data_IF_005880597200
#
_entry.id   IF_005880597200
#
_cell.length_a   1.000
_cell.length_b   1.000
_cell.length_c   1.000
_cell.angle_alpha   90.00
_cell.angle_beta   90.00
_cell.angle_gamma   90.00
#
_symmetry.space_group_name_H-M   'P 1'
#
loop_
_entity.id
_entity.type
_entity.pdbx_description
1 polymer ?
#
# COMPACT_ATOMS: atom_id res chain seq x y z
N UNK A 1 8.23 -12.67 -9.16
CA UNK A 1 8.59 -10.76 -8.88
C UNK A 1 7.49 -10.03 -7.88
N UNK A 2 8.00 -9.98 -6.56
CA UNK A 2 7.03 -9.44 -5.78
C UNK A 2 7.03 -7.68 -5.82
N UNK A 3 6.13 -7.41 -6.09
CA UNK A 3 5.64 -5.98 -5.69
C UNK A 3 6.25 -5.05 -4.87
N UNK A 4 6.86 -4.30 -5.09
CA UNK A 4 7.35 -3.02 -3.82
C UNK A 4 7.72 -1.80 -4.28
N UNK A 5 7.55 -1.15 -3.27
CA UNK A 5 8.02 0.37 -3.46
C UNK A 5 9.36 0.63 -2.65
N UNK A 6 10.71 0.92 -3.39
CA UNK A 6 11.99 1.21 -2.67
C UNK A 6 12.85 1.72 -2.90
N UNK A 7 13.61 2.52 -2.17
CA UNK A 7 14.73 3.33 -2.41
C UNK A 7 16.15 2.67 -3.21
N UNK A 8 16.04 2.91 -4.39
CA UNK A 8 17.90 2.26 -5.66
C UNK A 8 18.66 3.15 -5.63
N UNK A 9 19.71 2.09 -5.78
CA UNK A 9 21.06 2.84 -6.66
C UNK A 9 20.94 2.55 -8.07
N UNK A 10 20.28 1.37 -8.58
CA UNK A 10 20.65 0.73 -9.49
C UNK A 10 19.81 1.70 -10.69
N UNK A 11 20.84 1.59 -12.05
CA UNK A 11 19.92 1.89 -12.95
C UNK A 11 19.26 0.97 -13.84
N UNK A 12 18.13 1.73 -14.32
CA UNK A 12 17.57 0.49 -15.05
C UNK A 12 17.21 0.69 -16.46
N UNK A 13 17.59 0.47 -17.42
CA UNK A 13 16.97 0.71 -19.12
C UNK A 13 16.02 1.11 -19.39
N UNK A 14 15.36 2.22 -19.53
CA UNK A 14 14.19 2.78 -20.25
C UNK A 14 13.68 1.63 -21.48
N UNK A 15 12.48 1.35 -22.27
CA UNK A 15 12.45 1.57 -23.39
C UNK A 15 12.80 2.98 -24.18
N UNK A 16 13.00 2.49 -25.42
CA UNK A 16 12.95 3.00 -26.33
C UNK A 16 11.47 4.44 -26.66
N UNK A 17 10.67 3.56 -26.71
CA UNK A 17 9.30 4.46 -26.85
C UNK A 17 8.64 4.31 -25.52
N UNK A 18 7.99 5.43 -25.19
CA UNK A 18 7.26 5.01 -23.43
C UNK A 18 5.97 4.90 -23.70
N UNK A 19 5.40 4.28 -23.03
CA UNK A 19 3.48 4.21 -23.22
C UNK A 19 3.13 5.18 -22.66
N UNK A 20 1.98 5.47 -22.85
CA UNK A 20 0.86 6.35 -22.70
C UNK A 20 1.13 6.92 -21.00
N UNK A 21 0.82 5.56 -20.19
CA UNK A 21 1.41 6.22 -18.70
C UNK A 21 2.38 6.67 -18.42
N UNK A 22 3.42 6.43 -18.96
CA UNK A 22 4.66 6.87 -18.32
C UNK A 22 4.40 8.31 -19.44
N UNK A 23 3.88 8.92 -20.26
CA UNK A 23 4.10 10.04 -20.46
C UNK A 23 3.60 11.27 -19.81
N UNK A 24 2.05 10.39 -19.42
CA UNK A 24 1.39 11.36 -18.94
C UNK A 24 1.90 11.16 -16.95
N UNK A 25 2.88 10.36 -16.44
CA UNK A 25 3.48 10.95 -15.37
C UNK A 25 4.54 12.12 -15.80
N UNK A 26 5.33 12.13 -16.83
CA UNK A 26 6.08 12.67 -16.95
C UNK A 26 5.47 14.03 -17.33
N UNK A 27 4.38 14.22 -17.60
CA UNK A 27 3.96 15.38 -17.77
C UNK A 27 3.68 16.49 -16.35
N UNK A 28 2.98 15.18 -15.18
CA UNK A 28 2.41 15.71 -14.11
C UNK A 28 3.67 15.73 -13.05
N UNK A 29 4.55 14.78 -13.17
CA UNK A 29 5.32 14.48 -11.75
C UNK A 29 7.07 14.93 -12.61
N UNK A 30 7.26 15.29 -14.00
CA UNK A 30 8.68 16.15 -14.08
C UNK A 30 9.10 17.08 -13.68
N UNK A 31 9.93 17.36 -12.63
CA UNK A 31 9.89 18.62 -12.00
C UNK A 31 9.01 19.06 -11.03
N UNK A 32 8.30 17.60 -10.42
CA UNK A 32 7.21 18.35 -9.46
C UNK A 32 8.22 18.06 -7.98
N UNK A 33 7.20 18.85 -7.12
CA UNK A 33 7.76 18.68 -5.65
C UNK A 33 6.97 17.86 -5.14
N UNK A 34 7.31 16.50 -4.41
CA UNK A 34 7.08 15.62 -3.56
C UNK A 34 6.65 16.33 -2.17
N UNK A 35 5.13 17.26 -1.84
CA UNK A 35 4.81 17.72 -0.62
C UNK A 35 4.57 16.83 0.08
N UNK A 36 4.16 15.11 0.00
CA UNK A 36 3.86 14.17 1.22
C UNK A 36 3.85 13.15 0.57
N UNK A 37 4.79 11.77 1.43
CA UNK A 37 4.70 10.73 1.25
C UNK A 37 3.84 10.02 2.52
N UNK A 38 2.79 9.70 1.99
CA UNK A 38 1.90 8.60 3.51
C UNK A 38 1.62 7.49 3.26
N UNK A 39 1.45 6.49 3.98
CA UNK A 39 0.95 4.97 3.89
C UNK A 39 -0.31 5.33 4.62
N UNK A 40 -1.42 4.54 4.10
CA UNK A 40 -2.72 4.61 4.58
C UNK A 40 -2.75 3.08 5.94
N UNK A 41 -2.68 3.86 6.55
CA UNK A 41 -2.11 3.06 8.06
C UNK A 41 -1.38 2.02 8.18
N UNK A 42 -2.00 0.55 8.32
CA UNK A 42 -0.75 -0.09 8.03
C UNK A 42 -1.57 -1.31 6.00
N UNK A 43 -2.55 -0.23 5.84
CA UNK A 43 -2.06 -1.26 4.36
C UNK A 43 -1.16 -1.08 3.30
N UNK A 44 -1.10 -1.73 2.40
CA UNK A 44 -0.06 -1.50 1.20
C UNK A 44 -0.29 -0.83 0.09
N UNK A 45 -1.14 0.33 0.26
CA UNK A 45 -1.16 1.20 -0.08
C UNK A 45 -0.37 2.96 0.11
N UNK A 46 0.65 3.63 -0.93
CA UNK A 46 1.36 4.29 -0.51
C UNK A 46 1.10 5.61 -1.67
N UNK A 47 1.04 6.71 -0.90
CA UNK A 47 0.46 8.13 -1.52
C UNK A 47 1.25 9.14 -1.22
N UNK A 48 1.56 9.47 -2.77
CA UNK A 48 2.70 10.44 -2.68
C UNK A 48 1.72 11.66 -3.78
N UNK A 49 1.30 13.02 -2.81
CA UNK A 49 1.19 13.92 -2.83
C UNK A 49 2.31 14.93 -3.54
N UNK A 50 1.73 15.11 -4.86
CA UNK A 50 3.08 16.31 -5.56
C UNK A 50 2.03 17.79 -6.42
N UNK A 51 3.04 18.67 -6.01
CA UNK A 51 2.56 19.94 -6.92
C UNK A 51 3.38 20.44 -7.58
N UNK A 52 3.38 20.69 -9.06
CA UNK A 52 3.69 21.17 -10.44
C UNK A 52 3.14 22.41 -10.91
N UNK A 53 4.19 23.07 -11.80
CA UNK A 53 3.18 23.69 -13.01
C UNK A 53 3.08 22.93 -14.45
N UNK A 54 2.33 23.64 -14.74
CA UNK A 54 1.77 23.77 -15.95
C UNK A 54 2.88 24.28 -17.11
N UNK A 55 2.50 23.87 -18.29
CA UNK A 55 3.35 24.42 -19.27
C UNK A 55 2.74 26.41 -19.47
N UNK A 56 1.47 26.60 -19.43
CA UNK A 56 1.41 28.09 -18.86
C UNK A 56 1.47 28.68 -17.65
N UNK A 57 1.98 28.14 -16.59
CA UNK A 57 2.36 28.30 -15.01
C UNK A 57 1.25 28.03 -13.96
N UNK A 58 0.15 27.21 -14.66
CA UNK A 58 -0.81 27.11 -13.47
C UNK A 58 -0.37 26.23 -12.53
N UNK A 59 -1.14 25.96 -11.14
CA UNK A 59 -0.64 25.21 -10.22
C UNK A 59 -1.68 23.81 -10.59
N UNK A 60 -0.76 22.90 -10.42
CA UNK A 60 -1.08 21.21 -10.50
C UNK A 60 -1.08 20.89 -9.50
N UNK A 61 -1.78 19.80 -8.56
CA UNK A 61 -1.88 19.02 -7.57
C UNK A 61 -2.54 17.95 -7.86
N UNK A 62 -1.51 16.63 -7.69
CA UNK A 62 -2.26 15.29 -8.24
C UNK A 62 -1.12 14.38 -7.29
N UNK A 63 -1.99 13.01 -6.99
CA UNK A 63 -1.71 12.17 -5.90
C UNK A 63 -1.06 10.64 -7.14
N UNK A 64 -0.10 10.57 -6.89
CA UNK A 64 0.40 9.39 -7.13
C UNK A 64 -0.12 8.21 -6.08
N UNK A 65 -0.51 7.45 -6.29
CA UNK A 65 -1.19 6.36 -5.75
C UNK A 65 -0.53 5.00 -5.94
N UNK A 66 -0.24 4.08 -5.08
CA UNK A 66 1.13 2.84 -5.63
C UNK A 66 -0.33 1.79 -4.34
N UNK A 67 -1.05 0.84 -5.13
CA UNK A 67 -1.42 -0.16 -4.24
C UNK A 67 -0.71 -1.52 -4.74
N UNK A 68 -0.08 -2.30 -3.96
CA UNK A 68 0.61 -3.03 -3.74
C UNK A 68 0.06 -4.55 -3.60
N UNK A 69 -1.06 -5.17 -3.85
CA UNK A 69 -2.58 -6.26 -3.97
C UNK A 69 -1.99 -7.38 -4.77
N UNK A 70 -1.15 -7.67 -5.09
CA UNK A 70 0.02 -8.66 -5.84
C UNK A 70 -0.86 -9.01 -7.00
N UNK A 71 -1.88 -9.99 -7.75
CA UNK A 71 -2.33 -9.14 -9.05
C UNK A 71 -2.61 -8.14 -9.25
N UNK A 72 -3.61 -7.52 -8.58
CA UNK A 72 -4.23 -5.86 -8.48
C UNK A 72 -3.35 -5.22 -8.04
N UNK A 73 -2.39 -5.17 -7.94
CA UNK A 73 -1.25 -4.06 -7.59
C UNK A 73 -1.70 -3.20 -9.15
N UNK A 74 -1.68 -1.92 -8.77
CA UNK A 74 -2.03 -0.83 -9.75
C UNK A 74 -1.03 0.66 -8.89
N UNK A 75 -0.67 1.27 -10.47
CA UNK A 75 -0.02 2.67 -9.85
C UNK A 75 -1.44 3.41 -10.38
N UNK A 76 -1.85 4.47 -9.78
CA UNK A 76 -2.98 5.49 -9.91
C UNK A 76 -2.37 6.82 -10.29
N UNK A 77 -2.69 8.08 -10.98
CA UNK A 77 -2.14 9.08 -10.62
C UNK A 77 -3.89 9.62 -10.68
N UNK A 78 -4.22 10.52 -9.83
CA UNK A 78 -5.31 11.23 -9.37
C UNK A 78 -4.75 12.41 -9.44
N UNK A 79 -6.01 13.36 -9.95
CA UNK A 79 -6.11 15.01 -9.57
C UNK A 79 -6.54 14.76 -8.26
N UNK A 80 -6.16 16.26 -7.48
CA UNK A 80 -6.00 16.29 -5.93
C UNK A 80 -7.23 17.04 -6.01
N UNK A 81 -7.48 17.89 -6.50
CA UNK A 81 -9.29 18.73 -6.26
C UNK A 81 -10.50 17.94 -6.83
N UNK A 82 -10.23 17.56 -7.79
CA UNK A 82 -11.84 16.59 -8.03
C UNK A 82 -11.55 14.82 -7.92
N UNK A 83 -10.44 14.69 -7.26
CA UNK A 83 -10.16 13.24 -7.14
C UNK A 83 -10.85 12.14 -8.19
N UNK A 84 -10.18 12.93 -9.13
CA UNK A 84 -10.51 11.87 -10.74
C UNK A 84 -8.88 11.52 -10.79
N UNK A 85 -9.53 10.41 -11.50
CA UNK A 85 -8.05 9.25 -12.02
C UNK A 85 -7.92 10.00 -13.40
N UNK A 86 -6.53 11.04 -13.48
CA UNK A 86 -5.94 11.35 -14.31
C UNK A 86 -5.50 9.92 -15.79
N UNK A 87 -5.10 9.22 -14.69
CA UNK A 87 -4.30 7.56 -15.76
C UNK A 87 -3.60 6.76 -14.72
N UNK A 88 -4.06 5.46 -15.10
CA UNK A 88 -3.68 4.26 -13.80
C UNK A 88 -2.69 2.96 -14.98
N UNK A 89 -1.98 2.33 -14.62
CA UNK A 89 -0.90 1.07 -15.33
C UNK A 89 -1.96 0.13 -15.26
N UNK A 90 -3.12 0.13 -15.06
CA UNK A 90 -4.14 -0.62 -15.77
C UNK A 90 -5.42 -0.35 -15.31
N UNK A 91 -6.25 -0.26 -16.07
CA UNK A 91 -7.64 0.14 -16.73
C UNK A 91 -8.34 -1.40 -15.69
N UNK A 92 -9.48 -0.95 -15.17
CA UNK A 92 -9.96 -2.01 -14.39
C UNK A 92 -11.77 -1.66 -14.91
N UNK A 93 -12.54 -1.86 -15.54
CA UNK A 93 -14.10 -1.73 -16.11
C UNK A 93 -14.96 -2.18 -15.43
N UNK A 94 -16.08 -1.30 -14.92
CA UNK A 94 -17.16 -2.14 -14.40
C UNK A 94 -17.45 -3.50 -14.61
N UNK A 95 -17.24 -3.94 -15.70
CA UNK A 95 -17.10 -5.65 -15.80
C UNK A 95 -16.18 -6.49 -15.07
N UNK A 96 -15.35 -5.64 -14.87
CA UNK A 96 -13.80 -6.75 -13.64
C UNK A 96 -13.95 -6.37 -12.64
N UNK A 97 -14.99 -4.92 -12.37
CA UNK A 97 -15.05 -4.99 -10.59
C UNK A 97 -16.46 -4.01 -10.37
N UNK A 98 -17.58 -4.41 -9.75
CA UNK A 98 -18.63 -3.62 -9.42
C UNK A 98 -18.24 -2.88 -8.64
N UNK A 99 -17.19 -2.58 -7.54
CA UNK A 99 -16.72 -1.89 -6.72
C UNK A 99 -16.63 -0.90 -7.05
N UNK A 100 -15.79 -0.73 -7.72
CA UNK A 100 -14.46 0.49 -8.24
C UNK A 100 -14.08 0.37 -9.62
N UNK A 101 -14.10 1.55 -10.50
CA UNK A 101 -13.65 1.57 -11.76
C UNK A 101 -12.53 2.49 -11.85
N UNK A 102 -11.20 2.03 -12.41
CA UNK A 102 -10.30 2.36 -12.58
C UNK A 102 -9.81 2.89 -13.98
N UNK A 103 -10.21 4.49 -14.47
CA UNK A 103 -10.10 4.55 -15.52
C UNK A 103 -10.15 5.95 -15.66
N UNK A 104 -9.34 6.49 -16.73
CA UNK A 104 -9.74 8.01 -16.93
C UNK A 104 -10.48 9.01 -16.85
N UNK A 105 -10.97 9.78 -15.95
CA UNK A 105 -11.73 10.43 -15.93
C UNK A 105 -12.79 9.78 -14.43
N UNK A 106 -12.73 8.42 -13.95
CA UNK A 106 -13.69 7.95 -13.00
C UNK A 106 -13.18 8.78 -11.63
N UNK A 107 -14.08 8.73 -10.44
CA UNK A 107 -13.72 8.97 -9.12
C UNK A 107 -12.66 7.80 -8.53
N UNK A 108 -11.90 8.41 -8.23
CA UNK A 108 -10.66 7.60 -7.12
C UNK A 108 -11.59 6.88 -6.29
N UNK A 109 -11.59 5.65 -5.66
CA UNK A 109 -12.13 5.10 -4.79
C UNK A 109 -11.44 4.00 -4.18
N UNK A 110 -11.08 4.25 -3.03
CA UNK A 110 -10.42 3.31 -2.62
C UNK A 110 -10.41 2.16 -2.60
N UNK A 111 -10.03 0.65 -2.47
CA UNK A 111 -9.95 -0.53 -2.22
C UNK A 111 -10.91 -0.83 -0.59
N UNK A 112 -11.91 -1.82 -0.62
CA UNK A 112 -12.38 -1.39 0.73
C UNK A 112 -11.98 -2.15 1.31
N UNK A 113 -12.19 -1.30 2.51
CA UNK A 113 -11.75 -1.63 3.65
C UNK A 113 -12.00 -2.73 4.14
N UNK A 114 -11.01 -4.02 5.01
CA UNK A 114 -11.83 -5.10 5.90
C UNK A 114 -11.98 -3.85 7.17
N UNK A 115 -12.58 -4.17 7.61
CA UNK A 115 -12.57 -3.86 9.25
C UNK A 115 -11.78 -4.66 10.46
N UNK A 116 -10.63 -4.65 9.98
CA UNK A 116 -9.12 -5.14 11.03
C UNK A 116 -8.45 -4.18 11.18
N UNK A 117 -8.19 -4.17 12.49
CA UNK A 117 -7.42 -3.40 13.56
C UNK A 117 -5.66 -3.36 12.85
N UNK A 118 -5.28 -1.97 13.65
CA UNK A 118 -4.21 -1.41 12.83
C UNK A 118 -3.00 -2.29 14.34
N UNK A 119 -2.19 -3.11 14.03
CA UNK A 119 -1.63 -3.90 15.14
C UNK A 119 0.05 -3.40 15.40
N UNK A 120 0.25 -1.77 14.77
CA UNK A 120 0.76 -0.97 15.52
C UNK A 120 0.31 -0.22 16.53
N UNK A 121 -1.28 0.17 16.38
CA UNK A 121 -2.04 1.60 16.97
C UNK A 121 -3.24 0.81 18.28
N UNK A 122 -3.39 -0.57 17.81
CA UNK A 122 -3.94 -0.98 18.78
C UNK A 122 -4.10 -0.99 20.21
N UNK A 123 -4.92 -0.78 21.26
CA UNK A 123 -4.00 -0.51 22.67
C UNK A 123 -4.28 -2.06 23.57
N UNK A 124 -3.24 -1.99 24.34
CA UNK A 124 -2.87 -3.43 25.03
C UNK A 124 -3.95 -4.21 25.91
N UNK A 125 -4.58 -3.53 26.28
CA UNK A 125 -6.17 -4.00 27.05
C UNK A 125 -6.85 -4.53 25.82
N UNK A 126 -7.28 -4.01 24.59
CA UNK A 126 -7.82 -4.34 23.29
C UNK A 126 -7.72 -5.69 22.81
N UNK A 127 -6.08 -5.24 22.27
CA UNK A 127 -5.41 -6.46 22.26
C UNK A 127 -5.07 -7.62 23.30
N UNK A 128 -5.22 -7.67 24.48
CA UNK A 128 -5.12 -8.86 25.32
C UNK A 128 -6.75 -9.43 24.86
N UNK A 129 -7.78 -8.70 25.27
CA UNK A 129 -8.93 -9.23 24.86
C UNK A 129 -8.69 -9.83 23.96
N UNK A 130 -8.62 -9.49 22.65
CA UNK A 130 -8.63 -10.49 21.59
C UNK A 130 -8.33 -12.05 21.72
N UNK A 131 -6.52 -11.66 22.15
CA UNK A 131 -5.49 -12.57 21.97
C UNK A 131 -6.25 -13.89 23.79
N UNK A 132 -6.74 -13.25 24.22
CA UNK A 132 -7.77 -13.93 25.29
C UNK A 132 -8.96 -14.96 24.93
N UNK A 133 -9.40 -14.08 23.90
CA UNK A 133 -11.29 -15.05 23.46
C UNK A 133 -11.44 -15.10 21.94
N UNK A 134 -10.32 -15.00 21.54
CA UNK A 134 -10.43 -15.54 19.92
C UNK A 134 -9.45 -17.09 19.87
N UNK A 135 -9.62 -17.54 19.07
CA UNK A 135 -8.86 -18.35 18.78
C UNK A 135 -7.92 -18.13 17.38
N UNK A 136 -6.40 -18.12 18.03
CA UNK A 136 -5.32 -17.47 16.85
C UNK A 136 -5.14 -18.31 15.99
N UNK A 137 -5.91 -18.81 15.15
CA UNK A 137 -5.81 -19.38 13.84
C UNK A 137 -5.26 -18.41 12.77
N UNK A 138 -4.34 -19.12 11.81
CA UNK A 138 -3.58 -17.38 11.30
C UNK A 138 -4.95 -17.45 9.82
N UNK A 139 -5.68 -17.87 9.87
CA UNK A 139 -6.93 -17.03 9.14
C UNK A 139 -7.73 -15.96 10.00
N UNK A 140 -7.99 -16.47 11.03
CA UNK A 140 -8.57 -15.33 11.96
C UNK A 140 -7.40 -13.96 12.37
N UNK A 141 -6.27 -14.40 12.65
CA UNK A 141 -5.30 -13.44 12.92
C UNK A 141 -5.53 -12.57 11.45
N UNK A 142 -5.46 -12.63 10.08
CA UNK A 142 -5.57 -12.19 8.99
C UNK A 142 -7.05 -11.22 8.40
N UNK A 143 -8.03 -11.98 9.23
CA UNK A 143 -8.89 -11.37 9.70
C UNK A 143 -9.28 -9.90 10.66
N UNK A 144 -8.67 -10.15 11.84
CA UNK A 144 -8.62 -9.21 12.57
C UNK A 144 -7.58 -8.15 12.86
N UNK A 145 -6.46 -8.44 11.64
CA UNK A 145 -5.24 -6.70 12.22
C UNK A 145 -4.80 -7.06 10.94
N UNK A 146 -4.82 -6.00 10.40
CA UNK A 146 -4.02 -5.43 9.31
C UNK A 146 -2.79 -5.55 8.83
N UNK A 147 -3.05 -5.79 7.65
CA UNK A 147 -1.09 -5.97 7.00
C UNK A 147 -0.94 -7.69 6.86
N UNK A 148 -1.69 -8.45 7.44
CA UNK A 148 -0.94 -9.69 7.73
C UNK A 148 -0.89 -10.75 6.36
N UNK A 149 -0.63 -10.99 5.58
CA UNK A 149 -0.23 -11.94 4.48
C UNK A 149 -0.70 -13.56 5.39
N UNK A 150 -0.68 -13.88 4.19
CA UNK A 150 -1.00 -15.70 5.02
C UNK A 150 0.48 -16.50 5.67
N UNK A 151 1.95 -16.15 5.29
CA UNK A 151 2.65 -17.08 5.98
C UNK A 151 3.10 -15.76 6.84
N UNK A 152 2.97 -14.39 6.89
CA UNK A 152 3.14 -13.73 7.84
C UNK A 152 2.08 -14.54 9.23
N UNK A 153 0.97 -14.18 9.23
CA UNK A 153 0.04 -14.60 9.89
C UNK A 153 -0.18 -16.11 10.43
N UNK A 154 0.65 -17.19 10.04
CA UNK A 154 1.40 -18.35 10.06
C UNK A 154 2.33 -18.26 11.21
N UNK A 155 3.37 -17.62 10.77
CA UNK A 155 4.19 -17.47 12.17
C UNK A 155 3.95 -16.65 12.97
N UNK A 156 3.25 -15.53 12.76
CA UNK A 156 2.56 -14.96 13.93
C UNK A 156 1.51 -15.79 14.76
N UNK A 157 1.23 -16.78 14.16
CA UNK A 157 0.33 -17.77 15.40
C UNK A 157 0.84 -18.86 15.84
N UNK A 158 2.30 -18.91 15.31
CA UNK A 158 3.52 -19.91 15.85
C UNK A 158 3.95 -19.70 17.03
N UNK A 159 4.13 -17.62 17.23
CA UNK A 159 4.37 -17.35 18.20
C UNK A 159 3.57 -16.99 19.50
N UNK A 160 2.53 -17.32 19.21
CA UNK A 160 1.21 -16.27 20.01
C UNK A 160 0.90 -17.99 21.17
N UNK A 161 1.87 -19.06 21.22
CA UNK A 161 1.66 -20.07 22.23
C UNK A 161 1.88 -19.62 23.41
N UNK A 162 2.74 -18.78 23.70
CA UNK A 162 2.86 -18.39 25.17
C UNK A 162 3.48 -16.76 24.81
N UNK A 163 3.43 -16.13 26.29
CA UNK A 163 3.47 -14.67 26.57
C UNK A 163 2.95 -13.58 25.63
N UNK A 164 0.94 -14.09 25.21
CA UNK A 164 1.41 -13.74 23.66
C UNK A 164 1.02 -12.37 23.41
N UNK A 165 0.92 -11.55 24.87
CA UNK A 165 0.73 -10.00 24.26
C UNK A 165 2.04 -9.63 23.89
N UNK A 166 3.45 -9.91 25.03
CA UNK A 166 4.89 -9.68 24.38
C UNK A 166 5.01 -9.95 23.31
N UNK A 167 5.02 -11.24 23.37
CA UNK A 167 5.49 -11.87 22.08
C UNK A 167 4.89 -10.75 20.56
N UNK A 168 3.52 -10.78 20.50
CA UNK A 168 2.82 -10.45 19.73
C UNK A 168 3.44 -8.90 19.04
N UNK A 169 3.97 -7.85 20.06
CA UNK A 169 4.47 -6.61 20.17
C UNK A 169 6.10 -7.26 19.25
N UNK A 170 6.57 -8.25 20.42
CA UNK A 170 7.85 -8.16 19.61
C UNK A 170 8.41 -8.63 18.43
N UNK A 171 7.27 -9.55 17.66
CA UNK A 171 6.99 -9.80 16.61
C UNK A 171 6.59 -8.57 15.41
N UNK A 172 5.95 -7.59 15.75
CA UNK A 172 5.54 -6.72 14.80
C UNK A 172 6.76 -5.44 15.48
N UNK A 173 7.58 -5.28 16.43
CA UNK A 173 8.81 -4.38 16.47
C UNK A 173 9.77 -4.73 15.46
N UNK A 174 9.91 -6.63 15.28
CA UNK A 174 10.64 -7.01 14.65
C UNK A 174 10.67 -6.69 12.98
N UNK A 175 9.44 -6.39 12.77
CA UNK A 175 8.92 -6.38 11.02
C UNK A 175 9.46 -5.10 11.06
N UNK A 176 9.28 -4.02 11.84
CA UNK A 176 9.91 -2.39 11.81
C UNK A 176 11.32 -2.56 11.31
N UNK A 177 12.01 -3.33 12.05
CA UNK A 177 13.17 -3.27 12.04
C UNK A 177 13.89 -4.60 11.43
N UNK A 178 14.27 -4.83 10.09
CA UNK A 178 14.38 -5.84 9.07
C UNK A 178 15.81 -6.06 9.10
N UNK A 179 16.52 -7.61 9.58
CA UNK A 179 17.70 -7.51 9.01
C UNK A 179 18.01 -8.40 7.64
N UNK A 180 18.90 -8.15 7.42
CA UNK A 180 19.90 -9.37 6.12
C UNK A 180 20.13 -10.13 6.46
N UNK A 181 19.78 -11.74 5.96
CA UNK A 181 19.89 -13.13 6.10
C UNK A 181 20.89 -13.61 4.52
N UNK A 182 21.58 -14.70 4.70
CA UNK A 182 22.27 -14.77 3.24
C UNK A 182 21.13 -14.91 2.20
N UNK A 183 19.91 -15.58 3.06
CA UNK A 183 18.83 -15.79 1.91
C UNK A 183 17.44 -15.40 1.99
N UNK A 184 17.19 -14.15 2.65
CA UNK A 184 15.89 -13.20 3.25
C UNK A 184 15.74 -12.28 3.76
N UNK A 185 15.16 -10.86 3.78
CA UNK A 185 15.01 -10.56 4.99
C UNK A 185 14.60 -11.22 6.15
N UNK A 186 15.06 -11.18 7.51
CA UNK A 186 13.81 -11.78 8.70
C UNK A 186 13.68 -10.28 9.42
#
# INVERSE_FOLDING_TARGET
ILGRVQLTQTEFTNPKVPNTFTMILRKYLQGAVIEEIKQLENDRILEFSVSNKDEIGDHIQATLIVEIMGKHSNIILVDKSEQKIIEAIKHVGFSQNSYRTILPGSTYIRPPEKHSLNPYTISDEKLFEILSTQELSPKNLQQVFQGLGRDTASELASHLQTDRLKNFRAFFDQATHPSLTDKSYA
#
